data_IF_697874585034
#
_entry.id   IF_697874585034
#
_cell.length_a   1.000
_cell.length_b   1.000
_cell.length_c   1.000
_cell.angle_alpha   90.00
_cell.angle_beta   90.00
_cell.angle_gamma   90.00
#
_symmetry.space_group_name_H-M   'P 1'
#
loop_
_entity.id
_entity.type
_entity.pdbx_description
1 polymer ?
#
# COMPACT_ATOMS: atom_id res chain seq x y z
N UNK A 1 19.18 19.98 17.96
CA UNK A 1 18.49 18.77 17.52
C UNK A 1 17.90 18.46 19.36
N UNK A 2 17.96 19.49 20.16
CA UNK A 2 17.49 19.54 21.39
C UNK A 2 16.30 20.46 21.89
N UNK A 3 16.18 21.05 20.93
CA UNK A 3 14.67 22.23 21.29
C UNK A 3 13.47 21.46 20.77
N UNK A 4 13.19 20.51 20.56
CA UNK A 4 12.00 19.75 20.17
C UNK A 4 11.41 18.67 21.19
N UNK A 5 12.03 18.16 21.87
CA UNK A 5 11.61 17.04 23.25
C UNK A 5 10.89 17.70 24.27
N UNK A 6 10.86 19.38 24.55
CA UNK A 6 10.57 19.52 25.64
C UNK A 6 9.26 20.42 25.56
N UNK A 7 8.81 20.41 24.49
CA UNK A 7 7.68 21.49 24.18
C UNK A 7 6.40 20.97 24.88
N UNK A 8 6.08 21.96 26.36
CA UNK A 8 4.55 21.89 27.07
C UNK A 8 3.64 22.32 25.95
N UNK A 9 2.50 21.82 26.27
CA UNK A 9 1.55 22.09 24.76
C UNK A 9 1.05 23.19 24.97
N UNK A 10 1.66 24.47 23.91
CA UNK A 10 1.17 25.12 23.26
C UNK A 10 -0.13 25.68 23.06
N UNK A 11 -1.02 25.89 23.34
CA UNK A 11 -2.02 26.10 22.80
C UNK A 11 -1.55 27.29 21.75
N UNK A 12 -2.36 27.04 20.13
CA UNK A 12 -1.79 28.19 19.23
C UNK A 12 -2.49 29.24 19.63
N UNK A 13 -1.45 30.48 19.67
CA UNK A 13 -1.64 31.71 19.73
C UNK A 13 -1.72 32.13 18.48
N UNK A 14 -2.51 33.17 17.95
CA UNK A 14 -3.11 34.04 16.96
C UNK A 14 -2.47 34.42 16.32
N UNK A 15 -0.49 34.82 15.88
CA UNK A 15 0.11 35.65 14.99
C UNK A 15 1.48 34.10 14.89
N UNK A 16 0.55 33.25 13.90
CA UNK A 16 1.77 32.46 13.60
C UNK A 16 1.92 32.75 11.92
N UNK A 17 3.34 32.96 11.34
CA UNK A 17 3.73 33.00 10.00
C UNK A 17 3.36 31.98 9.44
N UNK A 18 3.53 32.06 8.01
CA UNK A 18 3.17 30.84 7.01
C UNK A 18 4.61 30.09 6.89
N UNK A 19 5.28 30.54 7.17
CA UNK A 19 6.64 29.65 7.54
C UNK A 19 6.50 28.74 9.08
N UNK A 20 5.97 29.27 9.57
CA UNK A 20 6.11 28.53 10.79
C UNK A 20 4.66 27.69 10.63
N UNK A 21 3.54 27.92 9.72
CA UNK A 21 2.82 26.68 10.05
C UNK A 21 3.50 25.57 8.81
N UNK A 22 4.39 25.98 7.83
CA UNK A 22 4.64 25.11 7.13
C UNK A 22 5.62 23.99 7.83
N UNK A 23 5.88 24.62 8.55
CA UNK A 23 7.34 23.83 9.40
C UNK A 23 6.45 22.79 10.29
N UNK A 24 5.43 22.94 11.10
CA UNK A 24 4.43 22.07 12.01
C UNK A 24 4.30 21.31 10.73
N UNK A 25 3.68 21.17 9.65
CA UNK A 25 3.29 20.35 9.02
C UNK A 25 4.37 19.78 8.36
N UNK A 26 5.55 20.03 8.09
CA UNK A 26 6.30 19.42 7.69
C UNK A 26 7.32 18.19 8.92
N UNK A 27 7.00 18.76 10.25
CA UNK A 27 7.34 18.19 11.59
C UNK A 27 6.23 17.13 12.17
N UNK A 28 4.75 17.15 11.81
CA UNK A 28 3.56 16.35 11.24
C UNK A 28 4.44 15.17 10.49
N UNK A 29 4.86 15.42 9.37
CA UNK A 29 5.23 13.99 8.22
C UNK A 29 5.89 13.48 9.14
N UNK A 30 7.18 14.37 9.48
CA UNK A 30 8.01 13.75 9.94
C UNK A 30 8.26 12.67 11.41
N UNK A 31 6.92 12.81 11.83
CA UNK A 31 6.18 12.38 12.79
C UNK A 31 5.95 10.90 12.36
N UNK A 32 5.25 10.51 10.84
CA UNK A 32 4.50 9.52 10.55
C UNK A 32 5.77 8.79 10.08
N UNK A 33 6.64 9.23 9.45
CA UNK A 33 7.98 8.72 8.78
C UNK A 33 8.81 8.08 10.03
N UNK A 34 8.88 8.86 11.19
CA UNK A 34 9.48 8.23 12.27
C UNK A 34 8.89 7.04 12.69
N UNK A 35 6.95 7.14 12.68
CA UNK A 35 6.78 6.29 13.30
C UNK A 35 6.66 4.47 12.78
N UNK A 36 6.58 4.96 10.86
CA UNK A 36 6.51 4.16 10.61
C UNK A 36 8.29 2.82 10.39
N UNK A 37 9.29 3.98 10.47
CA UNK A 37 10.52 3.29 11.08
C UNK A 37 10.86 3.02 11.81
N UNK A 38 9.85 3.03 13.20
CA UNK A 38 9.92 2.43 14.51
C UNK A 38 9.25 1.39 14.26
N UNK A 39 8.31 0.94 13.83
CA UNK A 39 7.32 -0.01 13.58
C UNK A 39 8.13 -1.28 12.82
N UNK A 40 8.99 -0.81 11.96
CA UNK A 40 10.11 -1.17 10.89
C UNK A 40 11.10 -2.16 11.54
N UNK A 41 11.64 -1.65 12.61
CA UNK A 41 12.84 -1.28 12.71
C UNK A 41 12.58 -2.66 14.24
N UNK A 42 11.79 -2.53 14.90
CA UNK A 42 11.64 -2.88 16.38
C UNK A 42 10.17 -3.66 16.38
N UNK A 43 10.08 -5.06 16.85
CA UNK A 43 9.37 -5.77 17.13
C UNK A 43 8.75 -5.63 18.59
N UNK A 44 9.22 -5.15 19.33
CA UNK A 44 9.04 -4.84 20.81
C UNK A 44 7.75 -4.25 20.89
N UNK A 45 6.96 -4.24 22.67
CA UNK A 45 5.89 -3.58 22.57
C UNK A 45 6.16 -1.88 22.92
N UNK A 46 7.28 -1.73 23.55
CA UNK A 46 7.47 -0.29 24.04
C UNK A 46 7.56 0.48 22.71
N UNK A 47 8.35 -0.04 21.33
CA UNK A 47 8.86 0.47 20.25
C UNK A 47 7.37 1.21 19.68
N UNK A 48 6.38 -0.25 19.55
CA UNK A 48 5.01 0.06 18.87
C UNK A 48 4.31 0.83 19.52
N UNK A 49 4.17 1.32 20.93
CA UNK A 49 3.64 2.40 21.75
C UNK A 49 4.43 3.40 21.55
N UNK A 50 5.72 3.78 21.20
CA UNK A 50 6.54 4.83 21.41
C UNK A 50 6.32 5.48 19.37
N UNK A 51 6.09 4.35 18.57
CA UNK A 51 5.28 5.27 17.00
C UNK A 51 3.82 5.06 17.30
N UNK A 52 3.03 4.62 18.05
CA UNK A 52 1.66 4.94 18.02
C UNK A 52 1.17 6.46 18.58
N UNK A 53 2.52 6.92 19.56
CA UNK A 53 2.48 7.86 20.17
C UNK A 53 2.76 9.36 19.28
N UNK A 54 3.43 8.71 18.76
CA UNK A 54 4.15 9.82 17.32
C UNK A 54 3.04 9.75 16.38
N UNK A 55 2.12 8.90 16.01
CA UNK A 55 0.90 8.97 15.11
C UNK A 55 -0.15 9.71 15.50
N UNK A 56 0.04 9.78 16.88
CA UNK A 56 -1.33 10.60 17.74
C UNK A 56 -1.03 12.10 17.50
N UNK A 57 0.10 12.41 18.30
CA UNK A 57 0.75 13.83 18.26
C UNK A 57 1.05 14.48 16.35
N UNK A 58 1.17 13.71 15.63
CA UNK A 58 0.84 14.16 13.88
C UNK A 58 -0.51 14.25 14.10
N UNK A 59 -1.09 13.45 14.40
CA UNK A 59 -3.24 13.54 13.48
C UNK A 59 -3.25 14.68 14.62
N UNK A 60 -3.15 14.88 15.86
CA UNK A 60 -3.35 16.51 16.63
C UNK A 60 -2.76 17.48 15.78
N UNK A 61 -1.73 17.56 15.90
CA UNK A 61 -1.00 18.48 14.42
C UNK A 61 -2.03 19.13 13.66
N UNK A 62 -2.51 17.83 12.99
CA UNK A 62 -3.22 18.01 11.28
C UNK A 62 -4.09 18.59 11.81
N UNK A 63 -4.95 18.58 12.86
CA UNK A 63 -6.56 18.82 13.19
C UNK A 63 -6.15 20.53 13.65
N UNK A 64 -5.64 20.58 14.71
CA UNK A 64 -4.92 22.15 14.89
C UNK A 64 -4.81 23.06 13.20
N UNK A 65 -3.77 22.46 12.93
CA UNK A 65 -3.50 22.95 11.46
C UNK A 65 -4.74 23.37 10.68
N UNK A 66 -5.54 22.32 10.21
CA UNK A 66 -6.64 22.01 9.69
C UNK A 66 -7.79 23.48 9.75
N UNK A 67 -7.52 23.44 11.88
CA UNK A 67 -8.61 24.78 12.01
C UNK A 67 -7.99 25.92 11.61
N UNK A 68 -7.04 26.51 11.56
CA UNK A 68 -6.16 27.30 11.30
C UNK A 68 -5.97 27.97 9.93
N UNK A 69 -6.21 26.55 8.64
CA UNK A 69 -6.82 26.49 7.48
C UNK A 69 -7.66 27.21 7.66
N UNK A 70 -8.69 26.98 7.94
CA UNK A 70 -10.31 27.51 8.15
C UNK A 70 -10.90 28.99 8.57
N UNK A 71 -9.35 29.35 9.13
CA UNK A 71 -9.67 30.52 10.07
C UNK A 71 -8.55 31.82 9.25
N UNK A 72 -9.61 33.08 9.48
CA UNK A 72 -8.33 34.61 9.14
C UNK A 72 -7.80 34.46 9.96
N UNK A 73 -7.20 33.67 10.11
CA UNK A 73 -5.83 33.92 11.45
C UNK A 73 -4.71 34.48 11.01
N UNK A 74 -4.12 34.02 9.36
CA UNK A 74 -2.11 33.94 9.52
C UNK A 74 -2.47 34.67 7.97
N UNK A 75 -1.25 35.29 7.34
CA UNK A 75 -0.97 35.87 6.25
C UNK A 75 -0.99 34.73 5.10
N UNK A 76 -1.43 35.01 4.07
CA UNK A 76 -1.20 34.20 2.93
C UNK A 76 -0.03 34.90 2.29
N UNK A 77 1.24 34.22 1.95
CA UNK A 77 1.99 34.51 0.94
C UNK A 77 1.94 33.75 0.29
N UNK A 78 3.34 33.62 -0.34
CA UNK A 78 3.72 33.15 -2.07
C UNK A 78 3.33 31.60 -1.90
N UNK A 79 3.76 31.04 -0.46
CA UNK A 79 4.23 29.83 -0.26
C UNK A 79 2.50 28.89 0.21
N UNK A 80 1.98 29.76 0.39
CA UNK A 80 0.32 28.99 0.88
C UNK A 80 -0.04 27.90 0.12
N UNK A 81 -0.10 27.53 -0.76
CA UNK A 81 -0.20 26.13 -1.31
C UNK A 81 0.89 25.14 -0.63
N UNK A 82 1.86 25.47 -0.20
CA UNK A 82 2.69 24.08 0.14
C UNK A 82 2.26 23.93 1.81
N UNK A 83 1.67 25.11 2.66
CA UNK A 83 0.60 24.99 3.45
C UNK A 83 -0.67 24.34 3.32
N UNK A 84 -1.46 25.02 2.96
CA UNK A 84 -2.88 24.20 2.95
C UNK A 84 -2.60 22.88 2.08
N UNK A 85 -1.65 22.56 0.86
CA UNK A 85 -1.59 21.30 0.69
C UNK A 85 -1.00 20.46 1.11
N UNK A 86 -0.26 20.59 2.05
CA UNK A 86 0.18 19.60 3.29
C UNK A 86 -0.88 19.18 4.64
N UNK A 87 -1.70 20.55 4.63
CA UNK A 87 -2.96 20.30 5.47
C UNK A 87 -3.71 19.49 5.09
N UNK A 88 -4.28 19.65 3.69
CA UNK A 88 -4.66 18.74 3.11
C UNK A 88 -4.64 17.11 3.00
N UNK A 89 -3.29 16.76 2.24
CA UNK A 89 -2.86 15.98 2.50
C UNK A 89 -3.12 14.99 3.81
N UNK A 90 -2.49 15.64 4.81
CA UNK A 90 -2.36 14.74 6.43
C UNK A 90 -3.88 14.42 6.86
N UNK A 91 -5.11 15.85 6.62
CA UNK A 91 -6.19 15.42 7.46
C UNK A 91 -6.49 14.37 6.07
N UNK A 92 -7.53 14.75 5.00
CA UNK A 92 -7.14 13.98 4.23
C UNK A 92 -7.01 12.18 4.41
N UNK A 93 -5.36 11.98 4.50
CA UNK A 93 -4.83 10.56 4.43
C UNK A 93 -5.80 10.06 5.75
N UNK A 94 -5.91 10.68 6.77
CA UNK A 94 -5.75 10.46 8.22
C UNK A 94 -7.33 10.00 8.54
N UNK A 95 -7.92 10.75 7.71
CA UNK A 95 -9.50 10.64 7.09
C UNK A 95 -10.05 9.79 6.79
N UNK A 96 -9.23 9.35 5.48
CA UNK A 96 -9.55 8.19 4.70
C UNK A 96 -9.16 6.96 5.30
N UNK A 97 -7.78 6.84 5.86
CA UNK A 97 -6.82 5.70 6.34
C UNK A 97 -8.02 5.74 7.81
N UNK A 98 -7.98 5.83 8.61
CA UNK A 98 -9.07 5.30 10.41
C UNK A 98 -10.28 5.28 9.26
N UNK A 99 -11.06 6.13 8.31
CA UNK A 99 -12.26 5.39 8.02
C UNK A 99 -12.58 3.69 7.89
N UNK A 100 -11.39 3.51 6.82
CA UNK A 100 -11.02 2.13 6.74
C UNK A 100 -10.57 0.80 7.36
N UNK A 101 -10.26 1.24 8.73
CA UNK A 101 -10.03 0.42 9.45
C UNK A 101 -11.44 -0.42 10.09
N UNK A 102 -11.69 -1.75 10.42
CA UNK A 102 -12.19 -2.70 10.85
C UNK A 102 -12.97 -1.66 12.24
N UNK A 103 -14.42 -2.12 12.68
CA UNK A 103 -15.19 -1.14 13.06
C UNK A 103 -14.58 -1.83 14.88
N UNK A 104 -14.04 -3.02 15.12
CA UNK A 104 -13.37 -2.91 16.31
C UNK A 104 -12.39 -1.90 16.89
N UNK A 105 -11.42 -2.11 15.93
CA UNK A 105 -10.56 -1.32 15.92
C UNK A 105 -10.42 0.52 15.91
N UNK A 106 -11.93 0.88 15.07
CA UNK A 106 -12.15 2.07 14.66
C UNK A 106 -12.77 2.61 16.28
N UNK A 107 -13.58 2.04 16.78
CA UNK A 107 -14.17 2.00 18.23
C UNK A 107 -13.04 2.30 19.56
N UNK A 108 -11.82 1.59 19.29
CA UNK A 108 -10.85 2.15 20.21
C UNK A 108 -9.79 3.12 19.88
N UNK A 109 -9.44 3.69 18.73
CA UNK A 109 -9.51 4.93 18.10
C UNK A 109 -10.11 5.90 18.40
N UNK A 110 -11.40 5.79 18.75
CA UNK A 110 -12.06 6.95 18.78
C UNK A 110 -12.31 7.23 19.99
N UNK A 111 -11.72 5.99 21.25
CA UNK A 111 -11.84 6.83 22.60
C UNK A 111 -10.60 7.27 23.08
N UNK A 112 -9.59 7.12 22.00
CA UNK A 112 -8.17 8.11 21.84
C UNK A 112 -8.09 9.26 21.61
N UNK A 113 -9.20 9.47 20.76
CA UNK A 113 -9.63 10.99 20.18
C UNK A 113 -9.15 10.74 18.31
N UNK A 114 -8.88 9.87 17.96
CA UNK A 114 -9.17 9.63 17.00
C UNK A 114 -10.46 9.61 15.80
N UNK A 115 -10.70 10.13 14.50
CA UNK A 115 -11.85 10.18 14.08
C UNK A 115 -11.86 9.94 12.56
N UNK A 116 -12.27 9.09 11.84
CA UNK A 116 -12.76 9.19 10.28
C UNK A 116 -13.51 9.25 9.46
N UNK A 117 -13.70 10.38 8.57
CA UNK A 117 -14.70 10.28 7.80
C UNK A 117 -14.31 10.38 6.12
N UNK A 118 -14.65 9.38 5.45
CA UNK A 118 -14.12 8.54 4.31
C UNK A 118 -14.29 9.97 2.95
N UNK A 119 -15.66 10.37 3.15
CA UNK A 119 -16.08 11.63 2.14
C UNK A 119 -15.15 12.81 2.35
N UNK A 120 -15.12 13.33 3.75
CA UNK A 120 -14.11 14.44 3.83
C UNK A 120 -13.33 14.01 3.58
N UNK A 121 -12.50 13.05 4.08
CA UNK A 121 -11.54 11.96 3.43
C UNK A 121 -10.82 12.58 2.21
N UNK A 122 -11.43 11.93 0.88
CA UNK A 122 -11.18 12.25 0.33
C UNK A 122 -11.54 13.64 -1.11
N UNK A 123 -12.89 14.65 -0.57
CA UNK A 123 -12.79 15.87 -0.35
C UNK A 123 -11.80 16.61 -0.65
N UNK A 124 -10.56 16.74 0.77
CA UNK A 124 -9.87 17.13 1.37
C UNK A 124 -8.75 16.75 0.23
N UNK A 125 -8.74 15.62 0.12
CA UNK A 125 -7.26 14.93 -0.60
C UNK A 125 -7.50 15.68 -2.68
N UNK A 126 -8.66 15.60 -2.92
CA UNK A 126 -9.04 16.64 -4.08
C UNK A 126 -8.64 17.78 -4.59
N UNK A 127 -9.06 18.62 -3.40
CA UNK A 127 -8.40 19.80 -2.68
C UNK A 127 -7.33 20.35 -2.84
N UNK A 128 -6.21 19.17 -2.09
CA UNK A 128 -4.74 19.45 -2.20
C UNK A 128 -4.40 18.68 -3.43
N UNK A 129 -5.26 18.16 -4.54
CA UNK A 129 -4.46 18.11 -5.54
C UNK A 129 -4.27 19.56 -6.95
N UNK A 130 -5.17 20.19 -6.07
CA UNK A 130 -5.38 21.49 -6.93
C UNK A 130 -4.27 22.40 -6.92
N UNK A 131 -3.30 22.88 -6.93
CA UNK A 131 -1.84 22.93 -6.97
C UNK A 131 -0.80 22.02 -7.76
N UNK A 132 0.28 23.12 -7.80
CA UNK A 132 1.71 22.38 -8.88
C UNK A 132 2.28 22.13 -7.60
N UNK A 133 2.04 21.97 -6.68
CA UNK A 133 3.11 21.61 -5.30
C UNK A 133 3.50 19.88 -5.25
N UNK A 134 4.41 19.31 -4.93
CA UNK A 134 5.17 18.37 -3.93
C UNK A 134 4.19 17.37 -3.31
N UNK A 135 3.04 18.19 -2.77
CA UNK A 135 2.10 17.95 -1.54
C UNK A 135 1.11 17.77 -2.45
N UNK A 136 0.43 18.10 -3.75
CA UNK A 136 -0.28 17.61 -4.55
C UNK A 136 -0.18 16.62 -5.74
N UNK A 137 0.81 16.53 -5.50
CA UNK A 137 1.89 14.95 -6.10
C UNK A 137 1.21 13.82 -5.66
N UNK A 138 1.43 14.12 -3.91
CA UNK A 138 1.06 13.09 -2.76
C UNK A 138 -0.34 12.41 -2.55
N UNK A 139 -0.97 13.74 -2.73
CA UNK A 139 -2.40 13.56 -2.73
C UNK A 139 -3.15 12.92 -3.81
N UNK A 140 -2.54 12.64 -4.94
CA UNK A 140 -2.90 12.25 -6.13
C UNK A 140 -2.53 10.91 -6.26
N UNK A 141 -1.38 10.68 -5.88
CA UNK A 141 -0.68 9.37 -5.47
C UNK A 141 -1.28 8.61 -4.41
N UNK A 142 -1.90 9.34 -3.38
CA UNK A 142 -3.04 8.68 -2.12
C UNK A 142 -4.61 8.48 -2.82
N UNK A 143 -4.84 9.48 -3.73
CA UNK A 143 -6.50 9.21 -4.34
C UNK A 143 -5.93 7.47 -5.24
N UNK A 144 -5.13 7.65 -6.37
CA UNK A 144 -5.00 6.69 -7.00
C UNK A 144 -4.62 5.18 -6.46
N UNK A 145 -3.79 5.33 -5.20
CA UNK A 145 -3.82 4.40 -4.59
C UNK A 145 -4.93 3.56 -3.68
N UNK A 146 -6.15 4.85 -3.63
CA UNK A 146 -7.39 4.24 -2.87
C UNK A 146 -8.61 3.87 -4.21
N UNK A 147 -8.66 4.31 -5.23
CA UNK A 147 -9.07 3.89 -6.62
C UNK A 147 -8.34 2.74 -6.87
N UNK A 148 -7.57 1.90 -6.98
CA UNK A 148 -6.69 1.01 -7.93
C UNK A 148 -6.47 0.16 -6.72
N UNK A 149 -6.25 0.23 -5.33
CA UNK A 149 -5.65 -0.67 -4.57
C UNK A 149 -6.73 -1.16 -3.29
N UNK A 150 -6.75 0.04 -2.51
CA UNK A 150 -7.52 -0.28 -1.28
C UNK A 150 -8.79 -0.65 -1.04
N UNK A 151 -9.63 0.23 -1.92
CA UNK A 151 -11.00 -0.07 -2.00
C UNK A 151 -11.34 -2.16 -2.38
N UNK A 152 -10.26 -2.81 -3.58
CA UNK A 152 -10.37 -3.99 -4.10
C UNK A 152 -9.73 -4.70 -2.72
N UNK A 153 -8.68 -4.11 -2.05
CA UNK A 153 -8.17 -5.07 -1.26
C UNK A 153 -8.89 -5.49 0.39
N UNK A 154 -9.63 -4.21 0.35
CA UNK A 154 -10.57 -4.31 1.60
C UNK A 154 -12.28 -4.67 1.21
N UNK A 155 -12.14 -5.02 -0.19
CA UNK A 155 -13.42 -5.46 -0.44
C UNK A 155 -14.36 -4.84 -0.61
N UNK A 156 -14.27 -3.42 -0.81
CA UNK A 156 -15.69 -2.44 -0.55
C UNK A 156 -16.34 -2.11 -1.89
N UNK A 157 -15.60 -2.44 -2.80
CA UNK A 157 -16.01 -2.49 -4.30
C UNK A 157 -16.38 -0.93 -4.56
N UNK A 158 -15.84 -0.11 -3.51
CA UNK A 158 -16.05 1.68 -4.06
C UNK A 158 -15.28 2.09 -4.64
N UNK A 159 -14.27 1.71 -5.24
CA UNK A 159 -13.17 1.90 -6.52
C UNK A 159 -14.01 2.59 -7.64
N UNK A 160 -13.51 3.86 -7.82
CA UNK A 160 -14.00 4.42 -9.63
C UNK A 160 -12.47 4.50 -10.30
N UNK A 161 -12.81 3.73 -11.51
CA UNK A 161 -11.71 3.46 -12.60
C UNK A 161 -11.51 4.45 -13.26
N UNK A 162 -12.82 5.26 -13.89
CA UNK A 162 -12.95 6.50 -14.06
C UNK A 162 -12.29 7.46 -13.86
N UNK A 163 -12.38 7.73 -12.50
CA UNK A 163 -11.53 8.81 -11.54
C UNK A 163 -10.30 8.63 -11.38
N UNK A 164 -10.00 7.17 -11.38
CA UNK A 164 -8.18 6.47 -11.08
C UNK A 164 -7.29 7.70 -12.54
N UNK A 165 -8.01 7.03 -13.69
CA UNK A 165 -7.67 7.68 -14.99
C UNK A 165 -7.95 9.12 -14.99
N UNK A 166 -8.67 9.48 -14.73
CA UNK A 166 -8.68 11.52 -15.16
C UNK A 166 -7.40 11.46 -13.92
N UNK A 167 -7.19 11.13 -12.60
CA UNK A 167 -6.60 11.43 -12.03
C UNK A 167 -4.51 11.40 -12.68
N UNK A 168 -4.87 9.98 -13.25
CA UNK A 168 -3.23 9.95 -13.99
C UNK A 168 -3.30 10.62 -15.33
N UNK A 169 -4.11 10.24 -16.39
CA UNK A 169 -3.84 11.16 -17.48
C UNK A 169 -2.64 12.05 -17.46
N UNK A 170 -3.14 13.19 -16.69
CA UNK A 170 -1.82 14.27 -16.96
C UNK A 170 -0.66 13.97 -16.46
N UNK A 171 -0.48 13.35 -15.31
CA UNK A 171 1.11 12.62 -15.42
C UNK A 171 1.43 11.43 -16.22
N UNK A 172 0.93 11.01 -17.25
CA UNK A 172 1.12 10.37 -18.52
C UNK A 172 1.65 10.85 -19.56
N UNK A 173 1.04 12.37 -19.37
CA UNK A 173 1.32 12.76 -20.84
C UNK A 173 2.66 14.09 -20.21
N UNK A 174 2.71 14.58 -19.07
CA UNK A 174 4.15 15.22 -18.74
C UNK A 174 5.13 14.44 -18.37
N UNK A 175 4.80 12.89 -18.05
CA UNK A 175 6.04 12.19 -18.15
C UNK A 175 5.57 10.87 -18.38
N UNK A 176 5.69 10.44 -19.62
CA UNK A 176 5.49 9.33 -20.66
C UNK A 176 6.10 7.99 -19.91
N UNK A 177 7.12 8.33 -19.09
CA UNK A 177 8.08 7.05 -18.73
C UNK A 177 8.47 6.99 -17.39
N UNK A 178 7.19 7.75 -16.62
CA UNK A 178 7.14 7.82 -15.48
C UNK A 178 6.82 6.31 -15.10
N UNK A 179 7.71 5.33 -14.17
CA UNK A 179 7.61 4.41 -13.95
C UNK A 179 6.47 4.10 -12.72
N UNK A 180 6.05 4.90 -11.57
CA UNK A 180 5.19 5.20 -10.80
C UNK A 180 3.61 5.09 -12.00
N UNK A 181 3.45 6.02 -12.77
CA UNK A 181 2.85 6.08 -13.54
C UNK A 181 2.16 5.33 -14.65
N UNK A 182 3.53 4.93 -15.02
CA UNK A 182 3.26 3.30 -15.76
C UNK A 182 2.47 1.68 -15.05
N UNK A 183 3.13 1.98 -13.63
CA UNK A 183 2.81 0.98 -12.93
C UNK A 183 0.72 1.65 -12.88
N UNK A 184 0.26 2.48 -12.03
CA UNK A 184 -1.03 3.12 -12.21
C UNK A 184 -1.31 2.49 -13.58
N UNK A 185 -1.18 3.00 -14.93
CA UNK A 185 -1.51 2.66 -15.89
C UNK A 185 -1.47 1.20 -16.04
N UNK A 186 -1.19 -0.12 -16.16
CA UNK A 186 -1.11 -1.16 -15.87
C UNK A 186 -1.88 -1.79 -14.74
N UNK A 187 -2.14 -1.09 -13.45
CA UNK A 187 -2.73 -1.71 -12.34
C UNK A 187 -4.68 -1.14 -13.43
N UNK A 188 -4.92 -0.15 -14.07
CA UNK A 188 -6.35 0.39 -14.13
C UNK A 188 -6.30 -0.77 -15.11
N UNK A 189 -5.48 -0.85 -16.34
CA UNK A 189 -6.01 -1.90 -17.71
C UNK A 189 -6.15 -3.15 -16.78
N UNK A 190 -5.41 -3.70 -15.55
CA UNK A 190 -5.59 -5.12 -15.41
C UNK A 190 -7.25 -4.86 -14.40
N UNK A 191 -7.52 -3.92 -13.69
CA UNK A 191 -9.18 -4.07 -13.18
C UNK A 191 -9.98 -4.21 -14.28
N UNK A 192 -10.01 -3.18 -15.12
CA UNK A 192 -11.03 -3.27 -16.24
C UNK A 192 -11.01 -4.28 -17.13
N UNK A 193 -9.94 -5.50 -16.83
CA UNK A 193 -9.51 -6.65 -17.22
C UNK A 193 -9.76 -7.03 -18.73
N UNK A 194 -8.56 -6.15 -18.99
CA UNK A 194 -7.37 -5.57 -20.11
C UNK A 194 -6.08 -6.35 -20.03
N UNK A 195 -6.08 -7.29 -19.65
CA UNK A 195 -4.92 -8.02 -18.86
C UNK A 195 -3.78 -7.83 -20.45
N UNK A 196 -3.67 -7.91 -21.63
CA UNK A 196 -2.83 -7.69 -22.64
C UNK A 196 -2.11 -6.47 -22.07
N UNK A 197 -2.84 -5.49 -22.33
CA UNK A 197 -2.26 -4.05 -22.20
C UNK A 197 -1.63 -3.76 -20.87
N UNK A 198 -2.46 -4.57 -19.70
CA UNK A 198 -2.35 -4.29 -18.16
C UNK A 198 -0.40 -4.68 -18.33
N UNK A 199 -0.51 -6.41 -18.98
CA UNK A 199 0.74 -6.74 -18.93
C UNK A 199 2.07 -5.63 -19.58
N UNK A 200 1.74 -5.41 -20.91
CA UNK A 200 2.32 -4.54 -21.39
C UNK A 200 2.69 -3.20 -21.01
N UNK A 201 1.77 -2.44 -20.13
CA UNK A 201 2.17 -1.10 -19.19
C UNK A 201 3.44 -1.76 -18.12
N UNK A 202 3.19 -2.98 -17.55
CA UNK A 202 4.27 -3.66 -16.45
C UNK A 202 5.68 -3.58 -17.24
N UNK A 203 5.59 -4.37 -18.11
CA UNK A 203 6.97 -4.54 -19.08
C UNK A 203 7.19 -2.95 -19.12
N UNK A 204 6.94 -2.20 -20.01
CA UNK A 204 7.64 -0.65 -20.14
C UNK A 204 7.38 -0.30 -18.75
N UNK A 205 6.83 -0.48 -17.86
CA UNK A 205 7.48 0.21 -16.21
C UNK A 205 8.73 -0.23 -15.79
N UNK A 206 8.89 -1.69 -16.19
CA UNK A 206 10.27 -2.55 -16.07
C UNK A 206 11.37 -1.81 -16.69
N UNK A 207 11.08 -1.66 -18.10
CA UNK A 207 12.13 -1.21 -18.66
C UNK A 207 12.39 0.31 -18.97
N UNK A 208 11.28 1.06 -18.32
CA UNK A 208 11.76 2.61 -18.02
C UNK A 208 12.81 2.96 -17.17
N UNK A 209 13.30 1.84 -15.77
CA UNK A 209 14.29 2.66 -15.04
C UNK A 209 15.24 0.91 -14.83
N UNK A 210 16.16 0.90 -14.29
CA UNK A 210 16.72 -0.08 -13.54
C UNK A 210 17.68 0.45 -12.08
N UNK A 211 17.25 1.47 -11.78
CA UNK A 211 17.80 1.61 -10.46
C UNK A 211 17.34 1.18 -9.04
N UNK A 212 15.76 1.14 -9.06
CA UNK A 212 14.92 0.47 -7.95
C UNK A 212 14.40 -0.76 -8.67
N UNK A 213 15.11 -1.98 -8.21
CA UNK A 213 14.59 -3.17 -8.20
C UNK A 213 13.20 -3.81 -7.77
N UNK A 214 13.14 -2.66 -6.72
CA UNK A 214 11.85 -2.95 -5.57
C UNK A 214 10.29 -2.57 -6.13
N UNK A 215 10.61 -1.70 -7.38
CA UNK A 215 10.12 -1.12 -8.13
C UNK A 215 9.32 -2.16 -8.81
N UNK A 216 10.22 -2.70 -9.25
CA UNK A 216 10.36 -4.12 -10.72
C UNK A 216 9.49 -4.97 -10.00
N UNK A 217 9.71 -5.15 -8.48
CA UNK A 217 9.41 -6.89 -7.88
C UNK A 217 7.63 -6.23 -7.47
N UNK A 218 7.20 -4.89 -7.83
CA UNK A 218 5.89 -4.45 -7.57
C UNK A 218 5.11 -4.82 -9.13
N UNK A 219 5.72 -4.72 -10.17
CA UNK A 219 5.81 -5.13 -11.36
C UNK A 219 5.26 -6.75 -12.09
N UNK A 220 5.81 -7.43 -11.36
CA UNK A 220 6.48 -8.70 -11.03
C UNK A 220 5.10 -9.36 -10.20
N UNK A 221 4.54 -8.60 -9.38
CA UNK A 221 3.70 -9.46 -8.74
C UNK A 221 2.21 -9.22 -9.40
N UNK A 222 1.93 -7.62 -9.78
CA UNK A 222 0.95 -7.48 -10.86
C UNK A 222 1.11 -8.82 -12.47
N UNK A 223 2.04 -8.39 -12.84
CA UNK A 223 2.44 -9.54 -13.91
C UNK A 223 2.20 -11.10 -13.55
N UNK A 224 2.47 -11.51 -12.79
CA UNK A 224 2.33 -12.80 -11.82
C UNK A 224 0.71 -13.17 -11.77
N UNK A 225 -0.30 -12.43 -11.27
CA UNK A 225 -1.59 -12.05 -11.44
C UNK A 225 -2.08 -12.11 -12.77
N UNK A 226 -1.36 -11.10 -13.51
CA UNK A 226 -2.37 -10.87 -14.77
C UNK A 226 -1.94 -12.89 -16.17
N UNK A 227 -1.05 -12.74 -15.30
CA UNK A 227 -0.45 -14.49 -15.77
C UNK A 227 -1.44 -15.46 -15.45
N UNK A 228 -1.84 -15.27 -14.29
CA UNK A 228 -2.63 -16.16 -13.35
C UNK A 228 -3.86 -15.96 -14.09
N UNK A 229 -4.71 -14.96 -14.23
CA UNK A 229 -5.96 -15.15 -15.13
C UNK A 229 -5.69 -15.37 -16.03
N UNK A 230 -4.53 -15.01 -17.38
CA UNK A 230 -4.85 -15.81 -18.66
C UNK A 230 -4.81 -17.44 -18.42
N UNK A 231 -4.22 -17.64 -17.59
CA UNK A 231 -4.14 -19.23 -17.04
C UNK A 231 -2.69 -19.79 -17.85
N UNK A 232 -1.61 -18.66 -18.19
CA UNK A 232 -0.54 -19.33 -18.62
C UNK A 232 0.86 -19.62 -17.32
N UNK A 233 0.20 -20.52 -16.60
CA UNK A 233 1.02 -21.03 -15.72
C UNK A 233 2.75 -20.72 -15.29
N UNK A 234 3.02 -21.25 -16.67
CA UNK A 234 4.68 -20.73 -16.64
C UNK A 234 5.02 -20.14 -16.31
N UNK A 235 4.34 -18.75 -17.14
CA UNK A 235 4.99 -17.31 -16.80
C UNK A 235 4.39 -16.85 -14.81
N UNK A 236 3.59 -17.26 -14.48
CA UNK A 236 2.80 -16.81 -13.28
C UNK A 236 3.66 -17.50 -12.58
N UNK A 237 4.45 -18.69 -12.68
CA UNK A 237 5.37 -19.39 -11.80
C UNK A 237 6.79 -18.79 -12.20
N UNK A 238 6.79 -18.21 -12.91
CA UNK A 238 8.71 -17.39 -13.30
C UNK A 238 8.80 -16.44 -12.74
N UNK A 239 7.37 -15.49 -13.06
CA UNK A 239 7.14 -14.09 -11.39
C UNK A 239 7.38 -14.38 -10.44
N UNK A 240 6.89 -15.32 -10.06
CA UNK A 240 6.84 -16.18 -8.63
C UNK A 240 7.98 -16.59 -7.91
N UNK A 241 8.65 -17.14 -8.54
CA UNK A 241 10.33 -17.59 -8.66
C UNK A 241 10.58 -16.31 -8.51
N UNK A 242 11.41 -15.77 -8.70
CA UNK A 242 11.58 -14.18 -9.94
C UNK A 242 11.66 -13.70 -8.24
N UNK A 243 10.56 -13.46 -7.46
CA UNK A 243 9.68 -12.73 -6.23
C UNK A 243 10.55 -13.89 -5.26
N UNK A 244 10.20 -14.97 -5.00
CA UNK A 244 10.66 -15.83 -4.33
C UNK A 244 12.01 -15.79 -4.00
N UNK A 245 13.22 -15.31 -5.18
CA UNK A 245 14.51 -15.09 -5.08
C UNK A 245 14.97 -13.83 -4.37
N UNK A 246 14.28 -12.77 -5.27
CA UNK A 246 14.49 -11.77 -5.07
C UNK A 246 14.11 -10.75 -3.94
N UNK A 247 12.71 -10.97 -3.54
CA UNK A 247 11.80 -10.29 -2.90
C UNK A 247 12.03 -10.49 -1.27
N UNK A 248 11.97 -10.17 -0.23
CA UNK A 248 12.03 -10.32 1.29
C UNK A 248 11.07 -9.79 1.86
N UNK A 249 10.16 -9.62 1.34
CA UNK A 249 8.62 -9.16 1.72
C UNK A 249 7.76 -10.15 2.53
N UNK A 250 7.33 -11.25 1.59
CA UNK A 250 6.40 -12.88 1.79
C UNK A 250 6.60 -13.80 1.37
N UNK A 251 7.88 -14.35 1.88
CA UNK A 251 8.77 -15.79 1.33
C UNK A 251 8.06 -16.72 1.13
N UNK A 252 7.13 -17.02 2.06
CA UNK A 252 6.31 -17.67 2.18
C UNK A 252 5.15 -17.79 1.24
N UNK A 253 4.28 -16.55 0.86
CA UNK A 253 3.67 -16.42 -0.23
C UNK A 253 3.96 -16.47 -1.50
N UNK A 254 5.33 -16.43 -2.16
CA UNK A 254 5.51 -16.63 -2.97
C UNK A 254 5.93 -18.02 -3.45
N UNK A 255 6.66 -18.80 -2.01
CA UNK A 255 6.63 -20.24 -2.07
C UNK A 255 5.18 -21.31 -2.32
N UNK A 256 4.63 -20.35 -1.85
CA UNK A 256 2.87 -21.00 -1.98
C UNK A 256 2.31 -20.76 -3.56
N UNK A 257 2.57 -19.91 -3.57
CA UNK A 257 2.14 -19.41 -5.44
C UNK A 257 2.97 -20.50 -6.64
N UNK A 258 4.12 -20.46 -6.18
CA UNK A 258 4.87 -21.31 -7.28
C UNK A 258 4.85 -22.66 -6.90
N UNK A 259 4.19 -23.14 -5.73
CA UNK A 259 3.57 -24.46 -5.86
C UNK A 259 2.28 -24.51 -5.94
N UNK A 260 1.32 -23.74 -5.94
CA UNK A 260 0.13 -23.52 -6.62
C UNK A 260 0.01 -23.80 -8.18
N UNK A 261 1.01 -22.81 -8.87
CA UNK A 261 1.31 -23.04 -10.35
C UNK A 261 1.61 -24.25 -10.35
N UNK A 262 2.46 -24.83 -9.66
CA UNK A 262 3.00 -25.81 -10.64
C UNK A 262 1.97 -27.18 -10.25
N UNK A 263 0.91 -26.81 -9.40
CA UNK A 263 -0.30 -27.97 -9.88
C UNK A 263 -0.97 -27.27 -10.51
N UNK A 264 -1.16 -26.63 -11.20
CA UNK A 264 -1.87 -26.66 -12.21
C UNK A 264 -1.30 -27.14 -13.62
N UNK A 265 -0.20 -27.24 -13.76
CA UNK A 265 0.38 -28.31 -14.85
C UNK A 265 0.41 -29.55 -15.09
N UNK A 266 1.14 -29.85 -16.09
CA UNK A 266 0.26 -31.60 -16.63
C UNK A 266 1.70 -31.96 -15.72
N UNK A 267 1.67 -33.23 -15.22
CA UNK A 267 3.36 -33.89 -14.94
C UNK A 267 3.86 -33.52 -15.95
N UNK A 268 4.01 -33.71 -17.15
CA UNK A 268 4.95 -33.36 -18.16
C UNK A 268 5.71 -31.97 -18.28
N UNK A 269 4.88 -31.36 -18.44
CA UNK A 269 5.05 -30.14 -17.79
C UNK A 269 6.01 -29.45 -16.67
N UNK A 270 5.56 -30.29 -15.28
CA UNK A 270 6.38 -30.10 -14.31
C UNK A 270 7.97 -30.45 -14.15
N UNK A 271 8.01 -31.36 -14.91
CA UNK A 271 9.61 -32.08 -15.58
C UNK A 271 10.74 -31.26 -15.68
N UNK A 272 10.71 -30.31 -16.32
CA UNK A 272 10.74 -28.94 -16.68
C UNK A 272 11.26 -28.19 -15.78
N UNK A 273 10.75 -28.11 -14.38
CA UNK A 273 11.24 -27.29 -13.15
C UNK A 273 11.65 -28.14 -12.24
N UNK A 274 13.23 -27.68 -11.67
CA UNK A 274 14.04 -28.79 -10.39
C UNK A 274 12.99 -28.80 -8.90
N UNK A 275 11.89 -28.68 -8.96
CA UNK A 275 11.12 -28.47 -7.50
C UNK A 275 9.70 -28.80 -7.98
N UNK A 276 9.12 -29.64 -6.93
CA UNK A 276 7.73 -30.07 -6.80
C UNK A 276 6.97 -29.15 -6.06
N UNK A 277 5.64 -29.31 -6.33
CA UNK A 277 4.63 -28.56 -5.76
C UNK A 277 4.62 -28.80 -4.29
N UNK A 278 4.95 -30.35 -3.98
CA UNK A 278 4.40 -30.82 -2.59
C UNK A 278 5.65 -30.49 -1.68
N UNK A 279 6.87 -30.39 -2.21
CA UNK A 279 8.10 -29.94 -1.96
C UNK A 279 8.07 -28.43 -1.52
N UNK A 280 7.63 -27.75 -2.37
CA UNK A 280 7.17 -26.39 -1.93
C UNK A 280 6.65 -26.02 -0.76
N UNK A 281 5.22 -26.56 -1.24
CA UNK A 281 3.67 -26.46 0.11
C UNK A 281 4.52 -26.62 1.39
N UNK A 282 5.52 -27.84 1.73
CA UNK A 282 5.76 -27.75 2.82
C UNK A 282 7.45 -26.96 3.52
N UNK A 283 7.74 -26.47 2.67
CA UNK A 283 8.58 -25.04 3.09
C UNK A 283 7.99 -24.18 3.27
N UNK A 284 6.42 -23.76 2.84
CA UNK A 284 5.94 -22.74 3.32
C UNK A 284 5.60 -21.92 4.81
N UNK A 285 5.53 -22.97 6.09
CA UNK A 285 5.72 -22.52 7.52
C UNK A 285 6.64 -22.31 7.88
N UNK A 286 8.08 -22.76 7.42
CA UNK A 286 9.22 -22.45 7.53
C UNK A 286 9.62 -21.09 6.96
N UNK A 287 8.94 -20.53 5.96
CA UNK A 287 8.74 -19.20 5.32
C UNK A 287 8.27 -18.17 6.21
N UNK A 288 7.98 -18.13 6.86
CA UNK A 288 6.93 -17.35 7.54
C UNK A 288 7.78 -16.03 8.01
N UNK A 289 7.12 -14.64 7.65
CA UNK A 289 8.01 -13.94 8.82
C UNK A 289 7.06 -12.85 9.62
N UNK A 290 7.85 -12.02 9.99
CA UNK A 290 6.97 -10.82 11.26
C UNK A 290 7.45 -9.58 11.15
N UNK A 291 6.43 -8.84 10.77
CA UNK A 291 6.39 -7.30 10.43
C UNK A 291 5.28 -6.80 12.07
N UNK A 292 6.28 -5.86 12.77
CA UNK A 292 5.37 -5.36 13.91
C UNK A 292 5.06 -6.45 14.90
N UNK A 293 5.81 -7.72 15.00
CA UNK A 293 5.81 -8.90 15.98
C UNK A 293 4.44 -10.01 14.98
N UNK A 294 3.67 -9.45 14.16
CA UNK A 294 2.20 -10.28 13.50
C UNK A 294 2.65 -10.69 12.24
N UNK A 295 2.21 -11.74 11.78
CA UNK A 295 2.43 -12.35 10.58
C UNK A 295 1.68 -11.84 9.44
N UNK A 296 2.42 -11.55 8.11
CA UNK A 296 1.51 -11.22 7.01
C UNK A 296 0.14 -11.62 6.76
N UNK A 297 -1.13 -11.34 6.60
CA UNK A 297 -2.28 -11.97 6.46
C UNK A 297 -2.38 -12.90 5.29
N UNK A 298 -1.81 -12.63 3.97
CA UNK A 298 -1.52 -13.19 3.06
C UNK A 298 -0.47 -14.69 3.17
N UNK A 299 0.61 -14.53 4.26
CA UNK A 299 1.01 -15.12 4.82
C UNK A 299 0.15 -16.59 5.76
N UNK A 300 -0.88 -16.05 6.36
CA UNK A 300 -1.29 -16.97 7.50
C UNK A 300 -2.08 -17.75 6.31
N UNK A 301 -2.54 -17.14 5.91
CA UNK A 301 -3.63 -17.97 4.23
C UNK A 301 -2.66 -18.76 3.99
N UNK A 302 -1.92 -18.35 3.64
CA UNK A 302 -0.84 -19.89 2.37
C UNK A 302 -0.20 -20.69 3.78
N UNK A 303 0.15 -20.23 4.80
CA UNK A 303 0.51 -21.45 5.58
C UNK A 303 -0.53 -22.29 6.17
N UNK A 304 -1.68 -22.00 6.24
CA UNK A 304 -3.41 -22.19 6.44
C UNK A 304 -3.49 -23.20 5.12
N UNK A 305 -3.54 -22.95 4.31
CA UNK A 305 -3.33 -23.61 3.45
C UNK A 305 -2.49 -25.10 2.71
N UNK A 306 -1.73 -24.89 3.43
CA UNK A 306 0.01 -25.35 3.14
C UNK A 306 -0.07 -26.42 4.18
N UNK A 307 -0.82 -26.79 5.08
CA UNK A 307 -0.54 -27.39 6.54
C UNK A 307 -1.34 -28.81 5.73
N UNK A 308 -1.75 -28.91 4.86
CA UNK A 308 -2.39 -30.45 4.11
C UNK A 308 -1.48 -31.12 3.62
N UNK A 309 -0.31 -30.68 3.27
CA UNK A 309 0.78 -31.21 2.19
C UNK A 309 1.84 -31.75 3.27
N UNK A 310 1.44 -31.45 4.86
CA UNK A 310 2.45 -31.75 5.91
C UNK A 310 2.23 -33.50 6.31
N UNK A 311 0.84 -34.05 5.61
CA UNK A 311 0.62 -35.56 5.89
C UNK A 311 2.10 -36.10 5.01
N UNK A 312 2.05 -37.51 5.40
CA UNK A 312 2.86 -38.44 4.44
C UNK A 312 2.51 -38.54 3.38
N UNK A 313 1.02 -38.49 3.37
CA UNK A 313 0.08 -38.92 1.66
C UNK A 313 -0.67 -37.80 2.09
N UNK A 314 -0.66 -36.70 1.42
CA UNK A 314 -1.55 -35.50 1.70
C UNK A 314 -2.79 -36.42 0.44
N UNK A 315 -3.91 -35.47 1.14
CA UNK A 315 -5.13 -35.73 0.16
C UNK A 315 -5.25 -34.90 -1.14
N UNK A 316 -4.91 -35.66 -1.97
CA UNK A 316 -5.46 -34.94 -3.15
C UNK A 316 -6.88 -33.97 -3.21
N UNK A 317 -6.40 -32.35 -3.81
CA UNK A 317 -7.65 -31.95 -3.78
C UNK A 317 -8.29 -32.32 -5.00
N UNK A 318 -9.69 -32.14 -4.91
CA UNK A 318 -11.11 -32.43 -6.17
C UNK A 318 -10.33 -31.43 -7.08
N UNK A 319 -9.91 -30.32 -7.22
CA UNK A 319 -9.88 -29.55 -7.83
C UNK A 319 -8.47 -28.72 -7.61
N UNK A 320 -7.51 -28.08 -8.26
CA UNK A 320 -5.98 -27.47 -7.90
C UNK A 320 -6.38 -26.39 -7.20
N UNK A 321 -5.30 -25.92 -6.26
CA UNK A 321 -5.67 -24.55 -5.72
C UNK A 321 -6.23 -23.49 -6.20
N UNK A 322 -6.30 -23.11 -7.19
CA UNK A 322 -6.74 -22.11 -8.07
C UNK A 322 -7.90 -22.05 -8.42
N UNK A 323 -8.40 -23.59 -8.75
CA UNK A 323 -9.57 -23.53 -9.27
C UNK A 323 -11.05 -23.81 -8.17
N UNK A 324 -10.11 -24.22 -7.22
CA UNK A 324 -10.97 -24.02 -5.87
C UNK A 324 -12.38 -23.01 -5.69
N UNK A 325 -11.06 -21.08 -5.62
CA UNK A 325 -11.32 -20.32 -5.26
C UNK A 325 -12.59 -19.45 -6.04
N UNK A 326 -12.48 -19.98 -7.75
CA UNK A 326 -13.80 -19.15 -8.32
C UNK A 326 -15.05 -19.79 -7.87
N UNK A 327 -14.93 -21.02 -6.85
CA UNK A 327 -16.86 -21.88 -6.90
C UNK A 327 -17.50 -21.00 -5.38
N UNK A 328 -17.20 -19.60 -5.29
CA UNK A 328 -18.03 -20.21 -3.66
C UNK A 328 -17.88 -18.12 -4.08
#
# INVERSE_FOLDING_TARGET
>A
MGLWENRKKSSFSKNYTEEELHAEVCYAECLLQRAALTFLQDENMISFIKGGIKVRNSYQTYKELHTILQSSGYSHGENHGHFEGGVNLGVGAFNLMISMLPTRTLKLLEFVGFSGNKEFGLQQLQEGCADSTFRSFLCNMLLLCYHTFMSFILGTGEGDVEDAEKLLQPYLEKYPKGSIFLFFAGRIEEIKGNLDAAIKRFEECCEAQQQWKQFHHMCYWELMWCFTYKRHWKMAYFYADLLSKENTWSKATYAYMKAAYLSMLTPDDCLTFGETALTLFRQVPGLKQKIAGKSLPTEKFAIRKARRYLAESPIPLPAPPLVSAARR
#
